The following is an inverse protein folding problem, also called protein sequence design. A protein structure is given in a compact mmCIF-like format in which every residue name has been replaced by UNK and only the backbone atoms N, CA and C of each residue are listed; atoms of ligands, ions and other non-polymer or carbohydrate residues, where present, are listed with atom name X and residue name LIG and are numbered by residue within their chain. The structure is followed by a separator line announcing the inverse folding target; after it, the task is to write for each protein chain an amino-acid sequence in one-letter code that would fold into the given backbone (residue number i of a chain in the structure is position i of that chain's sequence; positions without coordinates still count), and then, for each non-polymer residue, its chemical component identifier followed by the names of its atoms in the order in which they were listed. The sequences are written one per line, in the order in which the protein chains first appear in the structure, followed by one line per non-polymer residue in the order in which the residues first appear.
data_IF_216262712016
#
_entry.id   IF_216262712016
#
_cell.length_a   1.000
_cell.length_b   1.000
_cell.length_c   1.000
_cell.angle_alpha   90.00
_cell.angle_beta   90.00
_cell.angle_gamma   90.00
#
_symmetry.space_group_name_H-M   'P 1'
#
loop_
_entity.id
_entity.type
_entity.pdbx_description
1 polymer ?
#
# COMPACT_ATOMS: atom_id res chain seq x y z
N UNK A 1 -14.00 29.44 -13.65
CA UNK A 1 -12.70 29.30 -13.00
C UNK A 1 -13.20 27.97 -12.03
N UNK A 2 -14.53 28.10 -12.07
CA UNK A 2 -14.97 27.24 -10.64
C UNK A 2 -14.83 25.64 -11.10
N UNK A 3 -15.84 25.46 -12.12
CA UNK A 3 -16.46 23.83 -12.97
C UNK A 3 -15.02 23.12 -13.43
N UNK A 4 -13.96 24.22 -13.48
CA UNK A 4 -12.59 23.03 -13.96
C UNK A 4 -11.61 22.31 -12.76
N UNK A 5 -11.63 23.63 -11.87
CA UNK A 5 -11.45 23.24 -9.87
C UNK A 5 -12.45 22.26 -9.81
N UNK A 6 -13.37 21.81 -9.87
CA UNK A 6 -14.37 20.87 -9.19
C UNK A 6 -14.13 19.47 -9.97
N UNK A 7 -14.12 19.70 -11.26
CA UNK A 7 -13.97 18.54 -12.19
C UNK A 7 -12.35 17.82 -11.91
N UNK A 8 -10.98 19.28 -11.36
CA UNK A 8 -9.99 18.42 -11.33
C UNK A 8 -9.71 17.81 -9.85
N UNK A 9 -10.05 18.25 -8.81
CA UNK A 9 -10.37 17.42 -7.75
C UNK A 9 -11.21 16.32 -7.49
N UNK A 10 -12.33 16.43 -8.33
CA UNK A 10 -12.88 15.39 -8.59
C UNK A 10 -12.18 14.07 -9.31
N UNK A 11 -11.31 13.84 -10.52
CA UNK A 11 -11.00 13.23 -11.28
C UNK A 11 -9.13 12.85 -10.34
N UNK A 12 -8.91 13.69 -9.23
CA UNK A 12 -7.80 13.74 -8.23
C UNK A 12 -7.86 12.58 -6.86
N UNK A 13 -9.16 12.77 -6.87
CA UNK A 13 -10.13 12.14 -5.60
C UNK A 13 -10.46 10.80 -6.05
N UNK A 14 -11.52 10.55 -7.69
CA UNK A 14 -10.99 9.40 -8.12
C UNK A 14 -10.43 8.36 -8.34
N UNK A 15 -9.21 9.07 -8.98
CA UNK A 15 -7.49 8.41 -9.41
C UNK A 15 -6.91 7.88 -8.36
N UNK A 16 -6.97 8.65 -7.00
CA UNK A 16 -6.35 8.68 -5.58
C UNK A 16 -6.96 7.55 -4.88
N UNK A 17 -8.26 7.99 -4.78
CA UNK A 17 -9.10 6.69 -3.50
C UNK A 17 -9.34 5.21 -4.36
N UNK A 18 -9.35 5.12 -5.53
CA UNK A 18 -10.03 4.34 -6.35
C UNK A 18 -8.27 3.72 -6.38
N UNK A 19 -7.20 4.03 -6.89
CA UNK A 19 -6.17 3.23 -7.00
C UNK A 19 -5.42 2.51 -5.62
N UNK A 20 -5.16 3.34 -4.51
CA UNK A 20 -4.86 3.41 -3.04
C UNK A 20 -5.47 2.01 -2.69
N UNK A 21 -6.66 1.87 -2.99
CA UNK A 21 -7.38 0.83 -2.47
C UNK A 21 -7.36 -0.45 -2.54
N UNK A 22 -6.78 -0.80 -4.10
CA UNK A 22 -6.10 -1.89 -4.52
C UNK A 22 -4.91 -2.14 -3.61
N UNK A 23 -3.74 -1.64 -3.40
CA UNK A 23 -2.80 -2.11 -2.31
C UNK A 23 -2.83 -2.51 -1.30
N UNK A 24 -4.42 -2.80 -0.45
CA UNK A 24 -4.11 -3.49 -0.04
C UNK A 24 -4.92 -5.13 0.05
N UNK A 25 -5.40 -5.26 -1.20
CA UNK A 25 -5.99 -6.76 -1.24
C UNK A 25 -4.53 -7.53 -2.16
N UNK A 26 -3.62 -6.34 -2.83
CA UNK A 26 -2.52 -7.04 -3.46
C UNK A 26 -1.54 -7.42 -2.56
N UNK A 27 -1.35 -6.53 -1.78
CA UNK A 27 -0.47 -6.42 -0.45
C UNK A 27 -0.97 -7.94 0.40
N UNK A 28 -1.73 -8.27 0.63
CA UNK A 28 -2.42 -9.53 0.83
C UNK A 28 -2.36 -10.92 0.62
N UNK A 29 -2.22 -10.83 -0.72
CA UNK A 29 -2.54 -12.12 -1.75
C UNK A 29 -1.06 -12.02 -2.20
N UNK A 30 -0.13 -10.80 -2.38
CA UNK A 30 1.53 -11.30 -2.32
C UNK A 30 1.89 -11.94 -1.30
N UNK A 31 1.63 -11.58 0.21
CA UNK A 31 2.22 -11.97 1.38
C UNK A 31 1.63 -13.53 1.54
N UNK A 32 0.55 -13.80 1.70
CA UNK A 32 -0.15 -14.92 1.18
C UNK A 32 0.56 -16.13 0.80
N UNK A 33 0.80 -15.98 -0.77
CA UNK A 33 1.77 -16.52 -1.66
C UNK A 33 2.96 -16.86 -1.68
N UNK A 34 3.59 -15.73 -1.17
CA UNK A 34 5.39 -16.19 -0.29
C UNK A 34 5.00 -17.25 0.51
N UNK A 35 4.20 -16.72 1.59
CA UNK A 35 4.37 -17.80 2.72
C UNK A 35 4.02 -18.82 2.30
N UNK A 36 3.24 -19.50 1.41
CA UNK A 36 1.96 -21.06 0.74
C UNK A 36 2.96 -21.35 0.27
N UNK A 37 4.26 -20.74 -0.76
CA UNK A 37 5.21 -21.96 -1.01
C UNK A 37 6.28 -22.78 -0.12
N UNK A 38 6.13 -21.66 0.93
CA UNK A 38 8.02 -22.00 1.68
C UNK A 38 7.10 -23.31 2.86
N UNK A 39 6.18 -23.55 3.00
CA UNK A 39 5.46 -23.88 4.61
C UNK A 39 4.46 -24.48 4.36
N UNK A 40 4.13 -26.09 4.06
CA UNK A 40 3.20 -26.77 4.30
C UNK A 40 1.74 -26.66 4.95
N UNK A 41 2.18 -26.36 6.22
CA UNK A 41 1.18 -26.08 7.59
C UNK A 41 0.73 -24.40 7.37
N UNK A 42 -0.79 -24.85 7.84
CA UNK A 42 -1.40 -23.57 7.81
C UNK A 42 -1.19 -22.22 8.61
N UNK A 43 -0.88 -23.00 9.87
CA UNK A 43 -0.32 -21.81 11.13
C UNK A 43 0.84 -21.28 10.48
N UNK A 44 2.55 -21.33 10.25
CA UNK A 44 3.40 -20.65 9.98
C UNK A 44 2.75 -20.00 8.85
N UNK A 45 2.10 -20.50 7.88
CA UNK A 45 1.69 -20.01 6.33
C UNK A 45 1.64 -18.45 7.03
N UNK A 46 -0.09 -18.19 7.82
CA UNK A 46 -0.64 -17.24 7.92
C UNK A 46 0.36 -16.32 8.93
N UNK A 47 1.40 -16.81 9.98
CA UNK A 47 2.17 -15.63 10.57
C UNK A 47 3.12 -15.01 10.21
N UNK A 48 3.56 -16.15 8.78
CA UNK A 48 4.78 -15.62 7.65
C UNK A 48 4.37 -14.80 6.46
N UNK A 49 3.25 -14.60 6.64
CA UNK A 49 1.96 -13.76 5.15
C UNK A 49 1.97 -12.32 6.18
N UNK A 50 1.51 -12.64 7.66
CA UNK A 50 1.09 -11.06 7.90
C UNK A 50 2.52 -10.46 8.25
N UNK A 51 3.81 -11.27 9.06
CA UNK A 51 4.59 -10.21 9.26
C UNK A 51 5.13 -10.18 7.90
N UNK A 52 5.57 -10.83 6.99
CA UNK A 52 6.11 -10.42 5.55
C UNK A 52 4.81 -8.99 5.02
N UNK A 53 3.84 -9.11 4.96
CA UNK A 53 2.64 -7.71 4.93
C UNK A 53 2.82 -6.57 6.07
N UNK A 54 3.69 -6.71 7.37
CA UNK A 54 4.09 -5.53 7.82
C UNK A 54 4.89 -4.94 7.26
N UNK A 55 5.98 -5.88 7.01
CA UNK A 55 7.14 -5.13 6.29
C UNK A 55 7.11 -4.33 5.23
N UNK A 56 6.30 -5.09 4.03
CA UNK A 56 5.72 -4.67 2.93
C UNK A 56 5.24 -2.93 3.52
N UNK A 57 4.41 -2.81 4.51
CA UNK A 57 3.76 -1.67 4.58
C UNK A 57 4.49 -0.55 5.90
N UNK A 58 5.93 -0.99 6.57
CA UNK A 58 6.52 -0.32 6.87
C UNK A 58 7.69 -0.08 6.25
N UNK A 59 8.23 -0.57 5.15
CA UNK A 59 8.95 0.06 4.20
C UNK A 59 8.44 1.13 3.11
N UNK A 60 7.07 0.96 2.74
CA UNK A 60 6.45 1.90 1.96
C UNK A 60 6.31 3.35 2.61
N UNK A 61 6.05 2.82 4.18
CA UNK A 61 5.86 4.35 5.31
C UNK A 61 6.85 4.99 4.85
N UNK A 62 8.24 4.01 5.60
CA UNK A 62 9.75 4.92 5.78
C UNK A 62 9.78 5.87 4.57
N UNK A 63 9.71 4.92 3.36
CA UNK A 63 9.95 5.88 1.95
C UNK A 63 9.17 6.81 2.23
N UNK A 64 7.51 7.41 2.58
CA UNK A 64 6.99 8.50 2.59
C UNK A 64 7.27 9.28 3.46
N UNK A 65 7.95 8.99 4.96
CA UNK A 65 8.61 9.99 5.93
C UNK A 65 9.57 10.59 5.64
N UNK A 66 10.16 9.66 4.82
CA UNK A 66 11.55 10.38 4.24
C UNK A 66 11.37 11.12 2.80
N UNK A 67 10.27 10.85 2.04
CA UNK A 67 9.89 12.35 1.05
C UNK A 67 9.32 13.26 1.88
N UNK A 68 8.25 12.99 2.52
CA UNK A 68 7.95 14.13 3.21
C UNK A 68 8.64 15.04 3.80
N UNK A 69 9.71 14.87 4.62
CA UNK A 69 10.66 15.39 5.05
C UNK A 69 11.74 16.08 4.02
N UNK A 70 12.02 15.46 3.03
CA UNK A 70 13.33 16.24 1.70
C UNK A 70 12.13 17.48 1.60
N UNK A 71 10.50 17.13 1.25
CA UNK A 71 9.66 17.99 0.59
C UNK A 71 9.57 19.17 1.42
N UNK A 72 9.81 19.13 3.02
CA UNK A 72 9.51 19.95 4.15
C UNK A 72 11.16 20.87 4.02
N UNK A 73 12.19 20.50 3.29
CA UNK A 73 13.25 20.83 3.32
C UNK A 73 13.82 22.23 1.92
N UNK A 74 12.74 21.41 0.98
CA UNK A 74 12.80 21.65 -0.94
C UNK A 74 11.80 22.84 -0.33
#
# INVERSE_FOLDING_TARGET
MNGVLAASISVFSAIWFNRIWYSLPLIVVISLVYAATRHEHMRPILEHAVRFGVWVVVFMFIVFVVLMLLSFFV
#
